data_IF_765060968253
#
_entry.id   IF_765060968253
#
_cell.length_a   1.000
_cell.length_b   1.000
_cell.length_c   1.000
_cell.angle_alpha   90.00
_cell.angle_beta   90.00
_cell.angle_gamma   90.00
#
_symmetry.space_group_name_H-M   'P 1'
#
loop_
_entity.id
_entity.type
_entity.pdbx_description
1 polymer ?
#
# COMPACT_ATOMS: atom_id res chain seq x y z
N UNK A 1 -9.09 3.36 9.88
CA UNK A 1 -9.15 4.95 9.65
C UNK A 1 -7.45 4.05 8.82
N UNK A 2 -7.44 5.02 7.91
CA UNK A 2 -6.22 5.26 6.83
C UNK A 2 -5.44 6.61 6.68
N UNK A 3 -3.77 6.08 6.39
CA UNK A 3 -3.27 7.31 6.67
C UNK A 3 -2.25 7.03 5.39
N UNK A 4 -1.99 8.17 4.42
CA UNK A 4 -0.89 8.18 3.13
C UNK A 4 -0.12 8.31 4.14
N UNK A 5 1.26 7.31 3.98
CA UNK A 5 3.17 7.53 4.60
C UNK A 5 4.00 7.39 3.90
N UNK A 6 3.41 7.68 2.10
CA UNK A 6 4.60 7.79 1.15
C UNK A 6 3.58 8.22 0.20
N UNK A 7 4.40 9.15 -0.39
CA UNK A 7 4.37 9.87 -2.05
C UNK A 7 5.18 9.75 -2.87
N UNK A 8 5.30 10.02 -4.46
CA UNK A 8 6.24 9.75 -4.91
C UNK A 8 7.17 11.48 -5.08
N UNK A 9 6.85 12.33 -4.61
CA UNK A 9 7.28 13.77 -4.28
C UNK A 9 7.51 14.48 -5.56
N UNK A 10 6.44 13.98 -6.35
CA UNK A 10 6.50 14.86 -8.15
C UNK A 10 4.86 15.88 -7.44
N UNK A 11 3.94 15.51 -6.69
CA UNK A 11 2.99 16.55 -6.38
C UNK A 11 2.02 16.23 -7.33
N UNK A 12 2.30 15.19 -7.85
CA UNK A 12 0.79 15.06 -8.88
C UNK A 12 -0.46 14.09 -8.17
N UNK A 13 -1.51 14.66 -8.14
CA UNK A 13 -2.63 14.36 -7.63
C UNK A 13 -2.95 13.16 -8.01
N UNK A 14 -2.30 12.30 -9.15
CA UNK A 14 -2.66 11.04 -9.94
C UNK A 14 -1.68 9.86 -9.19
N UNK A 15 -0.74 10.41 -8.58
CA UNK A 15 0.41 9.05 -7.99
C UNK A 15 0.02 8.32 -7.42
N UNK A 16 0.41 6.84 -7.29
CA UNK A 16 -0.09 6.34 -6.32
C UNK A 16 0.29 6.51 -4.53
N UNK A 17 -0.36 6.68 -4.13
CA UNK A 17 0.62 6.46 -2.69
C UNK A 17 0.87 5.09 -2.41
N UNK A 18 1.56 5.16 -0.89
CA UNK A 18 1.35 4.36 -0.11
C UNK A 18 0.68 4.42 1.50
N UNK A 19 -0.43 3.65 1.33
CA UNK A 19 -1.33 4.07 2.65
C UNK A 19 -1.17 2.46 3.57
N UNK A 20 -1.13 3.32 4.77
CA UNK A 20 -1.29 2.19 5.93
C UNK A 20 -3.34 2.41 6.51
N UNK A 21 -3.99 1.19 6.38
CA UNK A 21 -4.74 0.67 6.71
C UNK A 21 -5.41 -0.14 8.31
N UNK A 22 -5.65 0.85 9.60
CA UNK A 22 -5.89 0.48 10.55
C UNK A 22 -7.33 0.70 10.86
N UNK A 23 -8.25 -0.04 9.64
CA UNK A 23 -9.37 -0.68 9.83
C UNK A 23 -9.02 -1.75 10.22
N UNK A 24 -9.94 -2.58 11.18
CA UNK A 24 -10.23 -3.73 12.26
C UNK A 24 -10.21 -5.29 10.92
N UNK A 25 -10.56 -4.77 9.77
CA UNK A 25 -10.35 -6.16 8.51
C UNK A 25 -9.37 -6.03 8.00
N UNK A 26 -8.23 -4.82 8.37
CA UNK A 26 -6.92 -4.42 7.56
C UNK A 26 -5.56 -4.73 8.93
N UNK A 27 -5.88 -4.22 9.64
CA UNK A 27 -4.91 -4.56 10.51
C UNK A 27 -3.48 -4.14 10.46
N UNK A 28 -3.16 -2.85 9.48
CA UNK A 28 -1.85 -2.38 9.57
C UNK A 28 -1.50 -2.46 8.27
N UNK A 29 -1.83 -3.23 7.38
CA UNK A 29 -1.73 -3.77 5.85
C UNK A 29 -1.34 -2.06 5.62
N UNK A 30 -0.77 -2.29 4.42
CA UNK A 30 -0.30 -1.26 3.79
C UNK A 30 -0.24 -1.76 2.09
N UNK A 31 -0.71 -0.92 1.44
CA UNK A 31 -1.17 -0.64 0.02
C UNK A 31 -1.01 0.19 -1.23
N UNK A 32 -0.73 -0.47 -2.13
CA UNK A 32 -0.53 0.95 -3.34
C UNK A 32 -1.82 1.51 -3.26
N UNK A 33 -2.32 2.93 -3.48
CA UNK A 33 -3.24 3.23 -3.64
C UNK A 33 -3.49 4.78 -4.59
N UNK A 34 -3.93 4.62 -5.94
CA UNK A 34 -4.25 5.66 -7.08
C UNK A 34 -5.50 5.82 -6.72
N UNK A 35 -5.31 7.74 -7.33
CA UNK A 35 -6.52 8.04 -6.72
C UNK A 35 -7.53 7.35 -7.56
N UNK A 36 -7.68 6.97 -8.32
CA UNK A 36 -8.42 6.44 -9.36
C UNK A 36 -9.12 5.21 -8.71
N UNK A 37 -8.19 4.68 -8.21
CA UNK A 37 -8.42 3.02 -8.09
C UNK A 37 -8.57 3.02 -6.47
N UNK A 38 -8.71 3.93 -5.92
CA UNK A 38 -8.93 3.43 -4.01
C UNK A 38 -10.72 2.82 -3.82
N UNK A 39 -10.20 1.91 -3.40
CA UNK A 39 -11.68 0.96 -2.75
C UNK A 39 -12.11 0.45 -3.96
N UNK A 40 -11.13 -0.05 -4.98
CA UNK A 40 -11.57 -0.86 -5.95
C UNK A 40 -11.37 -2.42 -5.50
N UNK A 41 -11.82 -3.41 -5.79
CA UNK A 41 -11.29 -4.85 -5.70
C UNK A 41 -10.51 -5.23 -6.45
N UNK A 42 -8.92 -5.94 -6.77
CA UNK A 42 -7.70 -5.88 -7.22
C UNK A 42 -6.93 -4.92 -7.73
N UNK A 43 -7.81 -3.26 -7.21
CA UNK A 43 -6.69 -2.41 -8.05
C UNK A 43 -5.62 -1.67 -6.32
N UNK A 44 -5.71 -2.21 -5.29
CA UNK A 44 -5.29 -1.83 -4.39
C UNK A 44 -4.19 -2.89 -3.48
N UNK A 45 -3.23 -3.02 -4.62
CA UNK A 45 -2.34 -4.53 -3.85
C UNK A 45 -1.47 -4.27 -2.34
N UNK A 46 -1.38 -5.45 -1.63
CA UNK A 46 -1.13 -5.06 -0.76
C UNK A 46 0.54 -5.44 -0.89
N UNK A 47 1.49 -4.41 -0.63
CA UNK A 47 2.73 -4.42 -0.47
C UNK A 47 3.56 -4.50 0.85
N UNK A 48 2.85 -4.80 1.99
CA UNK A 48 3.43 -5.27 3.22
C UNK A 48 2.07 -5.48 4.20
N UNK A 49 2.24 -6.51 4.84
CA UNK A 49 1.48 -6.52 6.39
C UNK A 49 1.53 -5.90 7.73
N UNK A 50 2.34 -5.17 7.57
CA UNK A 50 2.71 -4.43 8.48
C UNK A 50 3.53 -3.34 8.50
N UNK A 51 3.71 -2.10 8.98
CA UNK A 51 4.21 -0.71 8.57
C UNK A 51 5.67 -0.98 9.12
N UNK A 52 6.19 -1.64 9.83
CA UNK A 52 7.41 -2.20 10.66
C UNK A 52 8.14 -3.17 9.28
N UNK A 53 7.37 -4.61 8.81
CA UNK A 53 7.82 -4.96 7.36
C UNK A 53 7.86 -3.62 5.90
N UNK A 54 6.97 -3.01 6.40
CA UNK A 54 7.18 -2.11 5.01
C UNK A 54 8.66 -0.89 5.24
N UNK A 55 8.73 -0.88 6.48
CA UNK A 55 9.91 -0.25 6.50
C UNK A 55 11.35 -1.01 6.01
N UNK A 56 11.37 -1.71 6.65
CA UNK A 56 12.05 -2.37 6.54
C UNK A 56 12.66 -3.03 5.26
N UNK A 57 11.86 -3.54 4.67
CA UNK A 57 11.77 -3.36 2.90
C UNK A 57 12.29 -2.40 2.22
N UNK A 58 11.97 -0.92 2.68
CA UNK A 58 12.18 0.35 1.64
C UNK A 58 13.79 0.26 2.16
N UNK A 59 14.22 0.33 3.36
CA UNK A 59 15.41 0.34 3.72
C UNK A 59 16.36 -0.61 3.09
N UNK A 60 15.99 -1.77 2.63
CA UNK A 60 16.40 -3.47 1.94
C UNK A 60 16.34 -2.60 0.33
N UNK A 61 15.78 -2.09 0.14
CA UNK A 61 15.94 -1.97 -1.43
C UNK A 61 16.10 -0.42 -1.85
N UNK A 62 16.61 0.10 -0.85
CA UNK A 62 17.60 1.76 -1.03
C UNK A 62 16.51 2.56 -1.40
N UNK A 63 15.18 2.52 -0.80
CA UNK A 63 14.49 3.80 -1.01
C UNK A 63 13.27 3.17 -2.28
N UNK A 64 13.53 2.31 -3.07
CA UNK A 64 12.95 1.90 -4.29
C UNK A 64 11.50 2.19 -4.03
N UNK A 65 10.91 2.29 -4.79
CA UNK A 65 9.06 2.85 -4.75
C UNK A 65 8.45 0.78 -4.09
N UNK A 66 7.68 1.12 -3.50
CA UNK A 66 7.07 -0.14 -3.63
C UNK A 66 5.69 -0.04 -4.79
N UNK A 67 6.29 -1.30 -5.34
CA UNK A 67 5.68 -1.30 -6.96
C UNK A 67 4.40 -1.85 -6.61
N UNK A 68 3.32 -1.48 -7.66
CA UNK A 68 2.09 -1.65 -7.90
C UNK A 68 2.09 -3.21 -7.89
N UNK A 69 3.04 -4.30 -7.69
CA UNK A 69 3.10 -5.39 -8.12
C UNK A 69 2.74 -6.32 -6.53
N UNK A 70 1.42 -6.75 -6.64
CA UNK A 70 1.21 -7.53 -5.52
C UNK A 70 2.38 -8.49 -5.33
N UNK A 71 2.82 -8.75 -3.54
CA UNK A 71 4.18 -9.92 -3.76
C UNK A 71 3.53 -11.19 -2.93
N UNK A 72 2.55 -11.10 -3.36
CA UNK A 72 1.80 -12.70 -2.80
C UNK A 72 0.94 -12.27 -2.00
N UNK A 73 0.76 -11.21 -1.39
CA UNK A 73 -0.33 -10.81 -0.10
C UNK A 73 -1.56 -10.60 -0.46
N UNK A 74 -1.98 -10.16 -1.99
CA UNK A 74 -3.23 -10.37 -2.59
C UNK A 74 -3.80 -8.30 -2.48
N UNK A 75 -4.77 -8.54 -3.18
CA UNK A 75 -5.60 -7.15 -2.74
C UNK A 75 -6.08 -6.54 -1.64
N UNK A 76 -5.67 -4.87 -1.09
CA UNK A 76 -6.77 -4.81 -0.10
C UNK A 76 -7.80 -5.30 0.03
N UNK A 77 -9.25 -5.11 -0.62
CA UNK A 77 -10.36 -4.99 -0.44
C UNK A 77 -10.91 -6.70 -0.69
N UNK A 78 -10.20 -7.53 -1.05
CA UNK A 78 -10.02 -8.98 -1.43
C UNK A 78 -10.66 -9.71 0.03
N UNK A 79 -11.26 -10.45 0.15
CA UNK A 79 -11.43 -11.36 1.67
C UNK A 79 -10.39 -12.25 1.73
N UNK A 80 -9.70 -11.93 3.01
CA UNK A 80 -8.67 -13.02 2.81
C UNK A 80 -8.91 -14.75 2.72
N UNK A 81 -8.11 -15.15 1.97
CA UNK A 81 -8.55 -16.50 1.72
C UNK A 81 -8.90 -17.76 2.77
#
# INVERSE_FOLDING_TARGET
>A
MRFVIADDGIGSATAPHVVIDLHADRLGRCYAAGWDTFGLVGEMPIVAVTIAGLISWLLEAGGDRPGGHDRGYGDAYQPDP
#
